data_IF_641884857630
#
_entry.id   IF_641884857630
#
_cell.length_a   1.000
_cell.length_b   1.000
_cell.length_c   1.000
_cell.angle_alpha   90.00
_cell.angle_beta   90.00
_cell.angle_gamma   90.00
#
_symmetry.space_group_name_H-M   'P 1'
#
loop_
_entity.id
_entity.type
_entity.pdbx_description
1 polymer ?
#
# COMPACT_ATOMS: atom_id res chain seq x y z
N UNK A 1 2.02 -1.48 -3.27
CA UNK A 1 1.29 -1.53 -2.45
C UNK A 1 1.25 -2.01 -0.83
N UNK A 2 2.54 -1.72 -0.41
CA UNK A 2 2.74 -2.58 1.23
C UNK A 2 1.93 -1.69 2.21
N UNK A 3 1.75 -2.35 2.99
CA UNK A 3 1.33 -2.35 4.42
C UNK A 3 -0.55 -2.23 4.68
N UNK A 4 -1.18 -2.47 3.32
CA UNK A 4 -2.31 -2.57 3.15
C UNK A 4 -2.68 -4.01 2.47
N UNK A 5 -4.13 -5.24 2.71
CA UNK A 5 -4.86 -6.06 2.83
C UNK A 5 -5.51 -6.48 2.84
N UNK A 6 -6.89 -7.50 1.91
CA UNK A 6 -7.66 -7.51 2.27
C UNK A 6 -8.46 -8.14 3.67
N UNK A 7 -9.21 -7.61 4.26
CA UNK A 7 -9.75 -8.58 5.60
C UNK A 7 -10.72 -9.02 5.13
N UNK A 8 -11.88 -9.60 6.16
CA UNK A 8 -13.31 -10.22 5.79
C UNK A 8 -14.46 -8.91 5.82
N UNK A 9 -13.72 -7.91 6.58
CA UNK A 9 -14.87 -6.99 6.61
C UNK A 9 -14.47 -5.46 5.55
N UNK A 10 -13.26 -5.78 4.92
CA UNK A 10 -12.66 -4.33 4.56
C UNK A 10 -11.39 -5.22 3.41
N UNK A 11 -11.74 -4.74 2.32
CA UNK A 11 -11.04 -5.68 1.27
C UNK A 11 -9.80 -4.44 0.49
N UNK A 12 -9.54 -3.41 1.32
CA UNK A 12 -8.27 -2.54 1.52
C UNK A 12 -8.00 -2.22 2.93
N UNK A 13 -8.58 -2.96 4.21
CA UNK A 13 -7.70 -2.63 5.63
C UNK A 13 -6.38 -2.60 5.61
N UNK A 14 -6.00 -1.19 5.69
CA UNK A 14 -4.40 -0.78 6.22
C UNK A 14 -4.02 -1.83 7.84
N UNK A 15 -2.56 -2.43 7.23
CA UNK A 15 -1.90 -3.35 8.62
C UNK A 15 -0.95 -2.41 9.14
N UNK A 16 -0.69 -1.04 9.06
CA UNK A 16 0.03 -0.81 9.59
C UNK A 16 -0.67 0.60 10.05
N UNK A 17 -0.72 1.39 11.15
CA UNK A 17 -0.84 2.46 11.54
C UNK A 17 0.18 3.72 10.51
N UNK A 18 -0.41 4.28 10.32
CA UNK A 18 0.30 5.68 9.49
C UNK A 18 -0.01 7.24 9.65
N UNK A 19 1.23 7.69 10.20
CA UNK A 19 0.96 9.70 11.20
C UNK A 19 1.61 9.94 9.25
N UNK A 20 0.81 10.93 8.89
CA UNK A 20 1.36 11.89 7.74
C UNK A 20 1.35 12.88 8.58
N UNK A 21 2.25 13.86 8.47
CA UNK A 21 2.35 15.10 8.87
C UNK A 21 2.59 15.80 7.38
N UNK A 22 1.68 16.94 7.15
CA UNK A 22 2.07 17.77 6.17
C UNK A 22 2.56 19.31 6.40
N UNK A 23 3.27 19.74 5.72
CA UNK A 23 4.21 21.11 6.21
C UNK A 23 3.83 21.96 5.11
N UNK A 24 3.36 23.45 5.58
CA UNK A 24 2.71 24.36 4.74
C UNK A 24 3.27 25.33 4.49
N UNK A 25 3.92 26.33 3.67
CA UNK A 25 4.29 27.50 3.24
C UNK A 25 2.94 28.94 4.06
N UNK A 26 3.94 29.50 4.35
CA UNK A 26 2.81 31.01 4.81
C UNK A 26 1.48 31.45 3.83
N UNK A 27 1.50 30.84 2.56
CA UNK A 27 1.06 31.33 1.53
C UNK A 27 -0.12 30.04 1.41
N UNK A 28 0.31 28.76 2.33
CA UNK A 28 -0.50 27.39 2.12
C UNK A 28 -0.23 26.38 1.46
N UNK A 29 0.88 26.97 0.73
CA UNK A 29 1.20 25.66 -0.43
C UNK A 29 2.27 24.56 0.24
N UNK A 30 1.46 23.32 -0.46
CA UNK A 30 2.11 22.48 0.13
C UNK A 30 4.16 21.96 0.25
N UNK A 31 4.58 22.23 0.86
CA UNK A 31 6.44 21.92 0.91
C UNK A 31 7.16 20.60 1.01
N UNK A 32 6.33 20.05 2.41
CA UNK A 32 6.72 18.79 2.72
C UNK A 32 5.82 18.15 3.56
N UNK A 33 6.24 16.95 3.30
CA UNK A 33 5.50 15.49 4.03
C UNK A 33 6.53 14.59 4.48
N UNK A 34 6.35 14.44 5.98
CA UNK A 34 6.85 13.48 6.64
C UNK A 34 5.98 12.04 6.85
N UNK A 35 6.28 11.00 6.66
CA UNK A 35 5.16 9.69 7.24
C UNK A 35 6.40 8.90 7.86
N UNK A 36 5.46 8.34 9.31
CA UNK A 36 5.92 7.64 10.44
C UNK A 36 4.89 6.28 10.06
N UNK A 37 5.44 5.27 10.52
CA UNK A 37 5.33 3.88 10.24
C UNK A 37 4.77 3.68 11.21
N UNK A 38 4.01 3.07 12.13
CA UNK A 38 3.56 2.88 13.53
C UNK A 38 2.88 0.93 13.17
N UNK A 39 3.16 0.32 14.34
CA UNK A 39 2.75 -0.77 14.09
C UNK A 39 2.74 -1.85 13.37
N UNK A 40 4.00 -2.11 12.82
CA UNK A 40 3.71 -2.96 11.82
C UNK A 40 3.03 -4.57 12.41
N UNK A 41 1.92 -5.02 11.88
CA UNK A 41 1.86 -6.50 11.84
C UNK A 41 2.35 -7.11 11.50
N UNK A 42 3.65 -7.87 12.29
CA UNK A 42 4.52 -8.84 11.94
C UNK A 42 3.91 -9.67 11.68
N UNK A 43 3.29 -10.34 12.22
CA UNK A 43 2.47 -11.88 13.06
C UNK A 43 2.02 -12.45 11.08
N UNK A 44 1.79 -11.77 9.79
CA UNK A 44 1.60 -12.40 8.53
C UNK A 44 2.86 -12.27 7.76
N UNK A 45 3.83 -12.49 8.05
CA UNK A 45 5.52 -12.72 7.31
C UNK A 45 5.46 -13.85 7.88
N UNK A 46 5.18 -15.16 8.77
CA UNK A 46 5.40 -16.16 8.65
C UNK A 46 4.89 -16.81 7.47
N UNK A 47 5.43 -17.74 6.79
CA UNK A 47 4.71 -18.83 5.70
C UNK A 47 3.97 -19.46 5.81
N UNK A 48 2.62 -19.25 6.64
CA UNK A 48 1.76 -20.02 7.27
C UNK A 48 0.91 -20.61 5.80
N UNK A 49 1.12 -21.54 5.56
CA UNK A 49 0.84 -23.06 4.61
C UNK A 49 -0.55 -22.65 3.77
N UNK A 50 -0.73 -21.80 2.46
CA UNK A 50 -1.59 -22.21 1.50
C UNK A 50 -1.70 -23.87 1.51
N UNK A 51 -3.07 -24.36 1.60
CA UNK A 51 -3.48 -25.70 1.22
C UNK A 51 -4.41 -25.25 0.01
N UNK A 52 -4.09 -25.55 -0.86
CA UNK A 52 -4.96 -25.24 -1.99
C UNK A 52 -5.44 -24.23 -2.74
N UNK A 53 -4.65 -24.00 -4.10
CA UNK A 53 -4.93 -22.83 -4.74
C UNK A 53 -5.67 -23.45 -6.06
N UNK A 54 -7.13 -23.55 -5.93
CA UNK A 54 -7.98 -23.78 -6.95
C UNK A 54 -7.78 -22.10 -7.31
N UNK A 55 -8.05 -22.35 -8.34
CA UNK A 55 -7.97 -21.30 -9.66
C UNK A 55 -8.87 -19.77 -9.30
N UNK A 56 -7.55 -18.78 -8.44
CA UNK A 56 -8.46 -17.83 -8.36
C UNK A 56 -8.83 -16.85 -9.86
N UNK A 57 -9.86 -16.18 -9.36
CA UNK A 57 -10.38 -15.51 -10.36
C UNK A 57 -9.97 -14.34 -11.13
N UNK A 58 -9.66 -14.40 -12.65
CA UNK A 58 -8.85 -13.56 -13.73
C UNK A 58 -9.20 -12.11 -13.39
N UNK A 59 -10.20 -11.57 -12.82
CA UNK A 59 -10.48 -10.33 -12.77
C UNK A 59 -9.68 -9.62 -11.51
N UNK A 60 -9.33 -10.35 -10.17
CA UNK A 60 -8.60 -10.15 -9.23
C UNK A 60 -7.49 -9.80 -9.89
N UNK A 61 -6.38 -10.75 -10.83
CA UNK A 61 -5.57 -10.19 -11.04
C UNK A 61 -5.35 -9.30 -12.49
N UNK A 62 -6.01 -8.99 -12.84
CA UNK A 62 -6.39 -7.66 -13.65
C UNK A 62 -6.08 -6.27 -12.87
N UNK A 63 -6.93 -6.47 -11.78
CA UNK A 63 -7.03 -4.90 -10.99
C UNK A 63 -5.38 -4.93 -10.29
N UNK A 64 -4.74 -6.00 -10.04
CA UNK A 64 -3.24 -5.90 -9.27
C UNK A 64 -2.60 -5.22 -10.22
N UNK A 65 -2.31 -5.63 -11.66
CA UNK A 65 -1.52 -5.57 -12.61
C UNK A 65 -1.83 -3.91 -12.86
N UNK A 66 -2.99 -3.28 -13.12
CA UNK A 66 -3.52 -1.76 -13.37
C UNK A 66 -2.58 -1.12 -11.87
N UNK A 67 -3.06 -1.76 -10.85
CA UNK A 67 -2.75 -0.97 -9.31
C UNK A 67 -1.24 -0.52 -9.66
N UNK A 68 -0.48 -1.80 -9.88
CA UNK A 68 1.22 -1.89 -10.14
C UNK A 68 1.53 -0.70 -10.86
N UNK A 69 0.48 -0.43 -11.96
CA UNK A 69 1.05 0.37 -13.02
C UNK A 69 0.83 1.72 -12.88
N UNK A 70 0.19 1.78 -11.76
CA UNK A 70 -0.63 3.33 -10.65
C UNK A 70 0.58 3.59 -10.25
N UNK A 71 1.26 2.53 -9.13
CA UNK A 71 2.21 2.80 -8.54
C UNK A 71 3.87 2.95 -9.23
N UNK A 72 3.70 2.54 -10.38
CA UNK A 72 4.93 2.24 -10.82
C UNK A 72 5.05 3.88 -11.02
N UNK A 73 4.11 4.56 -11.95
CA UNK A 73 3.92 6.25 -12.15
C UNK A 73 4.15 6.80 -10.77
N UNK A 74 2.89 6.64 -9.89
CA UNK A 74 3.92 7.40 -8.56
C UNK A 74 4.97 7.39 -8.09
N UNK A 75 5.73 5.74 -7.62
CA UNK A 75 7.38 5.97 -7.45
C UNK A 75 8.32 6.79 -8.63
N UNK A 76 7.61 6.96 -9.77
CA UNK A 76 8.07 7.99 -10.73
C UNK A 76 8.52 9.28 -10.61
N UNK A 77 7.10 9.53 -10.16
CA UNK A 77 6.89 11.08 -9.56
C UNK A 77 7.74 11.91 -8.45
N UNK A 78 8.02 10.64 -7.56
CA UNK A 78 8.50 10.79 -6.08
C UNK A 78 10.02 10.23 -6.26
N UNK A 79 10.37 9.94 -7.63
CA UNK A 79 11.84 9.87 -7.81
C UNK A 79 12.66 8.48 -7.88
N UNK A 80 11.83 7.90 -6.78
CA UNK A 80 12.07 5.89 -6.50
C UNK A 80 12.10 5.34 -7.61
N UNK A 81 11.78 5.51 -8.59
CA UNK A 81 11.56 4.25 -9.76
C UNK A 81 12.79 5.09 -11.19
N UNK A 82 13.62 4.30 -11.81
CA UNK A 82 13.94 4.82 -13.03
C UNK A 82 12.97 4.68 -13.96
#
# INVERSE_FOLDING_TARGET
MFGNACSLFNPNASRLGKYTELQFTERGHQCDIKTLDYYLETNRAHPLRQRSTGARPNAIRANDAHRFEQLKVALKTIGLSK
#
